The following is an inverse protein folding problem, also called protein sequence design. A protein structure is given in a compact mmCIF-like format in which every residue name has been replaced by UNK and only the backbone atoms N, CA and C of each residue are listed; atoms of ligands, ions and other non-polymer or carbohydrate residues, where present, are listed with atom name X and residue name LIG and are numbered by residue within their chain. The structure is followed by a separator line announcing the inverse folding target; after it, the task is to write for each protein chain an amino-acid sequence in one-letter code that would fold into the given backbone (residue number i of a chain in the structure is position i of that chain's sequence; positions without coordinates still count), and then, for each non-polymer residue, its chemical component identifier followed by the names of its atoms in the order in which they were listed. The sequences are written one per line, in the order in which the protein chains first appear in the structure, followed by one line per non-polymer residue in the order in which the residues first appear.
data_IF_448425800865
#
_entry.id   IF_448425800865
#
_cell.length_a   1.000
_cell.length_b   1.000
_cell.length_c   1.000
_cell.angle_alpha   90.00
_cell.angle_beta   90.00
_cell.angle_gamma   90.00
#
_symmetry.space_group_name_H-M   'P 1'
#
loop_
_entity.id
_entity.type
_entity.pdbx_description
1 polymer ?
#
# COMPACT_ATOMS: atom_id res chain seq x y z
N UNK A 1 12.60 16.69 3.65
CA UNK A 1 12.50 16.45 1.83
C UNK A 1 12.05 14.92 1.79
N UNK A 2 13.14 13.96 2.32
CA UNK A 2 12.90 12.71 2.15
C UNK A 2 11.57 12.05 2.00
N UNK A 3 10.89 12.33 3.48
CA UNK A 3 10.18 11.56 3.94
C UNK A 3 8.40 12.27 3.33
N UNK A 4 8.52 13.76 2.99
CA UNK A 4 7.54 13.80 2.04
C UNK A 4 7.72 12.69 0.79
N UNK A 5 8.33 13.00 0.04
CA UNK A 5 8.66 12.00 -1.57
C UNK A 5 8.14 10.33 -1.22
N UNK A 6 8.35 9.88 -0.23
CA UNK A 6 8.15 8.71 0.33
C UNK A 6 6.93 8.26 0.37
N UNK A 7 6.35 9.18 1.30
CA UNK A 7 4.56 8.90 1.44
C UNK A 7 3.78 9.37 0.06
N UNK A 8 4.74 10.70 -0.82
CA UNK A 8 3.72 10.48 -2.12
C UNK A 8 4.25 8.77 -3.34
N UNK A 9 5.24 8.78 -2.73
CA UNK A 9 5.63 7.31 -3.79
C UNK A 9 4.60 6.16 -3.25
N UNK A 10 4.37 6.12 -2.11
CA UNK A 10 3.49 5.09 -1.38
C UNK A 10 1.92 5.43 -2.01
N UNK A 11 1.17 6.48 -1.54
CA UNK A 11 -0.03 7.23 -2.43
C UNK A 11 -0.22 6.85 -3.90
N UNK A 12 1.05 7.09 -4.43
CA UNK A 12 1.07 6.57 -6.18
C UNK A 12 1.21 5.08 -6.36
N UNK A 13 1.29 4.37 -5.59
CA UNK A 13 1.78 2.53 -5.71
C UNK A 13 0.28 2.73 -5.46
N UNK A 14 -0.41 3.06 -4.41
CA UNK A 14 -1.74 2.29 -3.49
C UNK A 14 -2.78 2.64 -4.71
N UNK A 15 -2.52 4.07 -5.32
CA UNK A 15 -3.57 4.05 -6.41
C UNK A 15 -3.40 3.95 -7.99
N UNK A 16 -2.09 3.36 -7.83
CA UNK A 16 -1.89 2.77 -8.81
C UNK A 16 -2.59 1.33 -8.92
N UNK A 17 -1.90 0.38 -7.96
CA UNK A 17 -2.63 -0.38 -7.47
C UNK A 17 -3.98 -0.99 -7.41
N UNK A 18 -4.92 0.33 -6.84
CA UNK A 18 -6.35 0.12 -6.45
C UNK A 18 -6.69 -0.01 -8.24
N UNK A 19 -6.55 1.22 -9.08
CA UNK A 19 -6.84 1.02 -10.39
C UNK A 19 -6.58 0.00 -11.16
N UNK A 20 -5.37 -0.88 -11.13
CA UNK A 20 -4.94 -2.10 -11.75
C UNK A 20 -5.89 -3.68 -11.39
N UNK A 21 -6.59 -3.05 -10.01
CA UNK A 21 -7.30 -4.36 -9.17
C UNK A 21 -8.87 -4.61 -9.61
N UNK A 22 -9.43 -2.94 -10.33
CA UNK A 22 -10.10 -2.74 -10.81
C UNK A 22 -10.74 -2.85 -12.52
N UNK A 23 -9.55 -2.74 -12.97
CA UNK A 23 -9.01 -3.17 -14.22
C UNK A 23 -9.14 -4.80 -14.72
N UNK A 24 -8.67 -5.03 -13.42
CA UNK A 24 -8.19 -7.19 -13.29
C UNK A 24 -9.44 -7.42 -13.26
N UNK A 25 -10.12 -7.25 -12.36
CA UNK A 25 -11.95 -7.77 -12.06
C UNK A 25 -12.52 -7.43 -13.10
N UNK A 26 -12.24 -6.19 -14.00
CA UNK A 26 -13.32 -6.26 -15.24
C UNK A 26 -12.81 -6.98 -16.17
N UNK A 27 -11.51 -7.46 -16.50
CA UNK A 27 -11.18 -8.59 -17.61
C UNK A 27 -11.61 -9.94 -17.34
N UNK A 28 -11.47 -10.24 -15.95
CA UNK A 28 -12.19 -11.74 -15.62
C UNK A 28 -13.17 -11.73 -16.27
N UNK A 29 -14.16 -10.71 -15.65
CA UNK A 29 -15.59 -10.74 -16.08
C UNK A 29 -16.03 -10.89 -17.20
N UNK A 30 -15.17 -10.43 -18.09
CA UNK A 30 -15.58 -10.22 -19.81
C UNK A 30 -14.67 -11.09 -20.25
N UNK A 31 -13.68 -12.15 -19.51
CA UNK A 31 -13.02 -13.46 -20.20
C UNK A 31 -14.43 -14.43 -19.90
N UNK A 32 -15.34 -14.56 -18.31
CA UNK A 32 -16.19 -15.29 -18.09
C UNK A 32 -17.35 -15.39 -19.05
N UNK A 33 -17.85 -14.35 -19.72
CA UNK A 33 -19.14 -13.62 -20.55
C UNK A 33 -18.36 -14.19 -21.49
N UNK A 34 -17.15 -14.09 -22.15
CA UNK A 34 -16.86 -14.29 -23.34
C UNK A 34 -16.52 -15.74 -23.67
N UNK A 35 -16.53 -16.34 -22.95
CA UNK A 35 -16.44 -18.11 -22.79
C UNK A 35 -17.60 -18.60 -22.67
N UNK A 36 -19.18 -17.73 -22.31
CA UNK A 36 -20.46 -18.41 -22.15
C UNK A 36 -20.82 -18.81 -23.44
N UNK A 37 -20.60 -18.32 -24.63
CA UNK A 37 -21.21 -19.01 -25.83
C UNK A 37 -20.57 -20.11 -26.12
N UNK A 38 -19.25 -20.40 -26.23
CA UNK A 38 -18.60 -21.99 -26.62
C UNK A 38 -18.79 -23.06 -25.63
N UNK A 39 -19.50 -23.05 -24.10
CA UNK A 39 -19.87 -23.70 -23.35
C UNK A 39 -21.10 -24.70 -24.27
N UNK A 40 -22.07 -23.71 -25.35
CA UNK A 40 -22.87 -24.68 -26.57
C UNK A 40 -22.21 -25.70 -27.50
N UNK A 41 -20.89 -25.12 -27.63
CA UNK A 41 -20.25 -26.17 -29.02
C UNK A 41 -19.24 -27.23 -27.96
N UNK A 42 -19.19 -27.05 -26.96
CA UNK A 42 -17.83 -28.31 -25.89
C UNK A 42 -19.29 -29.65 -25.58
N UNK A 43 -19.33 -30.65 -25.83
CA UNK A 43 -20.28 -32.03 -25.49
C UNK A 43 -18.98 -33.09 -24.84
N UNK A 44 -19.35 -33.60 -23.26
CA UNK A 44 -18.49 -34.85 -22.93
C UNK A 44 -17.53 -34.49 -22.56
N UNK A 45 -16.79 -34.51 -22.10
CA UNK A 45 -15.18 -34.90 -21.54
C UNK A 45 -14.89 -33.02 -21.83
N UNK A 46 -15.01 -32.47 -22.85
CA UNK A 46 -14.66 -31.08 -23.51
C UNK A 46 -15.81 -29.72 -22.51
N UNK A 47 -16.68 -30.54 -22.22
CA UNK A 47 -17.51 -29.54 -21.50
C UNK A 47 -17.39 -29.69 -20.32
N UNK A 48 -16.84 -30.80 -19.42
CA UNK A 48 -16.13 -30.90 -18.23
C UNK A 48 -14.77 -29.66 -18.10
N UNK A 49 -14.05 -30.20 -19.13
CA UNK A 49 -12.72 -29.38 -19.14
C UNK A 49 -13.13 -27.73 -18.76
N UNK A 50 -14.15 -27.08 -19.71
CA UNK A 50 -14.36 -25.98 -19.96
C UNK A 50 -15.09 -25.58 -18.87
N UNK A 51 -16.02 -26.51 -18.07
CA UNK A 51 -16.76 -25.86 -16.39
C UNK A 51 -15.24 -25.74 -15.84
N UNK A 52 -14.31 -26.45 -15.21
CA UNK A 52 -13.55 -26.69 -15.01
C UNK A 52 -12.12 -25.12 -14.96
N UNK A 53 -12.01 -24.82 -16.31
CA UNK A 53 -11.64 -23.85 -16.64
C UNK A 53 -12.66 -22.25 -15.98
N UNK A 54 -13.86 -22.13 -16.40
CA UNK A 54 -14.84 -21.37 -15.57
C UNK A 54 -14.05 -20.91 -14.53
N UNK A 55 -14.60 -22.39 -13.89
CA UNK A 55 -14.48 -22.63 -12.20
C UNK A 55 -12.90 -22.20 -11.14
N UNK A 56 -12.06 -22.47 -12.41
CA UNK A 56 -10.36 -21.82 -11.63
C UNK A 56 -10.48 -20.20 -12.20
N UNK A 57 -10.64 -19.74 -13.32
CA UNK A 57 -11.14 -18.38 -13.57
C UNK A 57 -12.11 -17.42 -12.24
N UNK A 58 -12.89 -18.08 -12.04
CA UNK A 58 -13.64 -17.59 -10.84
C UNK A 58 -12.52 -17.35 -9.80
N UNK A 59 -11.74 -18.44 -9.42
CA UNK A 59 -10.68 -18.57 -8.13
C UNK A 59 -9.95 -18.06 -8.26
N UNK A 60 -9.27 -18.06 -9.67
CA UNK A 60 -8.27 -17.32 -9.71
C UNK A 60 -8.21 -15.74 -9.37
N UNK A 61 -9.64 -15.21 -9.83
CA UNK A 61 -10.05 -13.67 -9.97
C UNK A 61 -10.17 -13.47 -8.23
N UNK A 62 -11.01 -14.47 -7.38
CA UNK A 62 -11.15 -14.24 -6.23
C UNK A 62 -9.39 -14.27 -5.43
N UNK A 63 -8.70 -14.82 -6.07
CA UNK A 63 -7.47 -15.01 -5.35
C UNK A 63 -6.69 -13.69 -5.51
N UNK A 64 -6.78 -12.99 -6.70
CA UNK A 64 -6.03 -12.08 -6.72
C UNK A 64 -6.85 -10.83 -6.43
N UNK A 65 -8.21 -10.93 -6.42
CA UNK A 65 -8.61 -9.44 -6.15
C UNK A 65 -8.21 -9.41 -4.47
N UNK A 66 -8.70 -10.57 -3.69
CA UNK A 66 -7.84 -10.55 -1.79
C UNK A 66 -6.81 -10.06 -2.26
N UNK A 67 -5.66 -10.66 -2.71
CA UNK A 67 -4.14 -10.62 -2.87
C UNK A 67 -3.62 -9.11 -2.90
N UNK A 68 -4.41 -8.34 -3.67
CA UNK A 68 -4.22 -6.69 -4.32
C UNK A 68 -5.44 -6.06 -2.86
N UNK A 69 -6.26 -6.09 -2.74
CA UNK A 69 -7.24 -5.83 -1.58
C UNK A 69 -5.83 -6.02 -0.25
N UNK A 70 -5.64 -6.72 -0.13
CA UNK A 70 -4.09 -6.89 0.87
C UNK A 70 -2.87 -5.80 0.40
N UNK A 71 -2.55 -5.63 -0.48
CA UNK A 71 -1.49 -5.06 -0.82
C UNK A 71 -1.82 -4.06 -0.45
N UNK A 72 -3.14 -2.90 -1.15
CA UNK A 72 -3.63 -1.58 -0.62
C UNK A 72 -4.11 -1.43 0.44
N UNK A 73 -4.36 -2.25 1.24
CA UNK A 73 -4.25 -2.28 2.85
C UNK A 73 -3.31 -1.93 3.64
N UNK A 74 -2.38 -2.83 3.04
CA UNK A 74 -0.81 -2.66 3.47
C UNK A 74 -0.45 -1.47 3.10
N UNK A 75 0.06 -1.32 1.83
CA UNK A 75 0.26 0.36 1.50
C UNK A 75 -0.35 1.40 2.61
N UNK A 76 -1.73 1.46 3.00
CA UNK A 76 -2.48 2.31 3.89
C UNK A 76 -1.83 2.33 4.75
N UNK A 77 -1.78 1.16 5.57
CA UNK A 77 -0.87 1.13 6.63
C UNK A 77 0.34 1.20 6.93
N UNK A 78 0.53 1.30 5.71
CA UNK A 78 2.46 1.57 6.00
C UNK A 78 2.72 2.80 6.28
N UNK A 79 1.68 3.72 5.19
CA UNK A 79 1.68 4.93 4.83
C UNK A 79 1.29 5.77 6.40
N UNK A 80 0.46 5.28 6.92
CA UNK A 80 -0.11 5.65 8.50
C UNK A 80 0.81 5.76 8.82
N UNK A 81 1.96 4.20 9.53
CA UNK A 81 2.65 4.48 10.51
C UNK A 81 3.77 5.04 10.12
N UNK A 82 4.26 5.75 8.61
CA UNK A 82 5.23 6.06 8.45
C UNK A 82 5.38 7.53 8.41
N UNK A 83 3.84 8.50 8.27
CA UNK A 83 3.21 9.96 8.68
C UNK A 83 3.56 9.79 10.02
N UNK A 84 3.07 8.83 10.72
CA UNK A 84 2.84 8.89 12.47
C UNK A 84 4.31 8.78 13.18
N UNK A 85 5.04 8.24 12.80
CA UNK A 85 6.97 8.21 13.34
C UNK A 85 6.98 9.57 12.97
N UNK A 86 7.06 10.01 11.71
CA UNK A 86 7.51 11.54 11.32
C UNK A 86 7.25 12.52 12.41
N UNK A 87 5.50 12.84 12.59
CA UNK A 87 5.36 13.76 13.40
C UNK A 87 5.74 12.97 14.79
N UNK A 88 5.79 11.98 15.28
CA UNK A 88 6.08 11.71 16.56
C UNK A 88 7.62 12.01 16.87
N UNK A 89 8.57 12.11 15.59
CA UNK A 89 9.83 12.18 15.83
C UNK A 89 10.12 13.92 15.70
N UNK A 90 9.38 14.68 14.90
CA UNK A 90 9.27 15.82 14.91
C UNK A 90 8.51 16.74 16.61
N UNK A 91 8.27 16.02 16.96
CA UNK A 91 7.39 16.34 18.24
C UNK A 91 8.80 15.95 19.57
N UNK A 92 9.12 15.39 19.49
CA UNK A 92 10.58 14.08 20.29
C UNK A 92 11.50 15.54 20.39
N UNK A 93 11.86 15.63 18.58
CA UNK A 93 13.26 16.60 18.42
C UNK A 93 12.66 17.89 19.01
N UNK A 94 11.65 18.41 18.49
CA UNK A 94 11.41 19.68 19.08
C UNK A 94 11.39 19.60 21.00
N UNK A 95 10.59 19.08 21.61
CA UNK A 95 10.43 18.74 23.03
C UNK A 95 11.83 18.59 23.55
N UNK A 96 12.83 17.81 22.83
CA UNK A 96 14.15 17.93 22.90
C UNK A 96 15.02 19.49 23.34
N UNK A 97 14.86 19.88 22.49
CA UNK A 97 15.17 21.19 21.78
C UNK A 97 14.99 22.44 22.91
N UNK A 98 13.88 22.31 22.93
CA UNK A 98 13.05 23.34 23.86
C UNK A 98 13.46 22.83 25.73
N UNK A 99 13.76 21.49 25.56
CA UNK A 99 13.82 21.25 27.43
C UNK A 99 15.43 22.07 27.40
N UNK A 100 16.49 21.80 26.40
CA UNK A 100 18.10 22.60 26.70
C UNK A 100 17.78 23.54 27.29
N UNK A 101 18.38 24.06 28.73
CA UNK A 101 19.15 25.10 29.11
C UNK A 101 20.01 26.23 28.83
N UNK A 102 20.00 26.80 27.96
CA UNK A 102 21.22 27.22 27.36
C UNK A 102 21.36 28.63 29.07
N UNK A 103 20.63 29.00 29.48
CA UNK A 103 20.45 29.66 30.61
C UNK A 103 20.98 30.13 31.88
N UNK A 104 21.22 28.44 31.83
CA UNK A 104 21.95 28.34 32.95
C UNK A 104 23.38 29.07 33.29
N UNK A 105 23.62 29.26 34.52
CA UNK A 105 24.96 30.21 35.28
C UNK A 105 26.19 28.67 34.65
N UNK A 106 25.78 27.95 35.13
CA UNK A 106 26.98 26.48 34.75
C UNK A 106 26.93 26.29 32.89
N UNK A 107 26.36 26.79 32.01
CA UNK A 107 26.55 26.62 31.09
C UNK A 107 27.30 27.80 30.54
N UNK A 108 27.01 28.93 31.08
CA UNK A 108 27.49 30.63 30.69
C UNK A 108 28.73 30.67 30.99
N UNK A 109 29.22 29.72 32.39
CA UNK A 109 30.85 29.76 32.56
C UNK A 109 31.55 28.87 31.84
N UNK A 110 31.34 27.73 31.50
CA UNK A 110 31.44 27.02 30.36
C UNK A 110 32.40 27.77 29.22
N UNK A 111 31.38 28.49 28.56
CA UNK A 111 31.35 28.92 27.15
C UNK A 111 32.37 30.60 27.41
N UNK A 112 32.40 31.03 28.45
CA UNK A 112 33.09 32.69 28.64
C UNK A 112 34.62 31.67 28.53
N UNK A 113 35.30 33.02 27.57
CA UNK A 113 36.70 33.20 26.98
C UNK A 113 37.49 33.18 28.12
N UNK A 114 38.61 32.26 28.61
CA UNK A 114 39.48 32.30 29.90
C UNK A 114 40.69 33.90 29.43
N UNK A 115 40.58 34.67 30.01
CA UNK A 115 41.58 35.84 29.81
C UNK A 115 42.43 35.38 30.45
#
# INVERSE_FOLDING_TARGET
MKFAMEDQTLVTLGNKSQTESDDLGELVKQLFDAAEPLSSTFNGPAKASFNNFKAKTDDISNALNSALHGIVTSISGQNKAFVGASDDGAATHEASANSTDFSSESFLTRIRPQA
#
